data_IF_126615800676
#
_entry.id   IF_126615800676
#
_cell.length_a   1.000
_cell.length_b   1.000
_cell.length_c   1.000
_cell.angle_alpha   90.00
_cell.angle_beta   90.00
_cell.angle_gamma   90.00
#
_symmetry.space_group_name_H-M   'P 1'
#
loop_
_entity.id
_entity.type
_entity.pdbx_description
1 polymer ?
#
# COMPACT_ATOMS: atom_id res chain seq x y z
N UNK A 1 -2.69 -7.68 12.13
CA UNK A 1 -1.93 -8.02 11.84
C UNK A 1 -2.05 -9.10 11.25
N UNK A 2 -1.75 -9.71 9.68
CA UNK A 2 -1.67 -11.24 9.40
C UNK A 2 -0.37 -11.63 9.21
N UNK A 3 0.19 -12.49 9.87
CA UNK A 3 1.73 -12.38 9.33
C UNK A 3 2.44 -13.22 8.23
N UNK A 4 3.18 -12.15 7.82
CA UNK A 4 3.78 -12.72 6.47
C UNK A 4 4.71 -13.01 6.27
N UNK A 5 4.92 -14.45 6.02
CA UNK A 5 6.68 -14.64 6.13
C UNK A 5 7.30 -14.62 5.28
N UNK A 6 7.00 -14.15 3.76
CA UNK A 6 7.31 -13.54 2.65
C UNK A 6 8.31 -12.01 3.21
N UNK A 7 7.06 -11.34 3.32
CA UNK A 7 7.32 -9.60 4.17
C UNK A 7 8.83 -9.90 5.05
N UNK A 8 8.88 -10.57 5.99
CA UNK A 8 9.83 -10.64 6.88
C UNK A 8 11.11 -11.53 6.50
N UNK A 9 11.07 -12.36 5.69
CA UNK A 9 11.74 -12.46 4.92
C UNK A 9 12.53 -11.95 4.15
N UNK A 10 12.09 -10.55 3.47
CA UNK A 10 12.41 -9.67 2.19
C UNK A 10 12.92 -8.22 3.18
N UNK A 11 12.26 -8.22 4.22
CA UNK A 11 12.74 -7.00 5.30
C UNK A 11 14.32 -8.10 5.98
N UNK A 12 13.98 -8.51 5.86
CA UNK A 12 15.43 -9.05 6.70
C UNK A 12 16.92 -9.31 5.92
N UNK A 13 16.58 -8.91 4.27
CA UNK A 13 17.05 -8.77 3.48
C UNK A 13 18.00 -7.21 3.20
N UNK A 14 18.93 -6.52 3.88
CA UNK A 14 18.97 -5.14 3.82
C UNK A 14 20.08 -4.94 2.48
N UNK A 15 20.26 -5.34 1.48
CA UNK A 15 21.19 -5.52 0.03
C UNK A 15 20.27 -4.77 -0.52
N UNK A 16 20.44 -3.36 -0.89
CA UNK A 16 20.15 -2.81 -2.51
C UNK A 16 19.28 -3.46 -3.21
N UNK A 17 19.49 -4.88 -3.78
CA UNK A 17 18.81 -5.62 -4.31
C UNK A 17 17.37 -6.34 -3.46
N UNK A 18 17.86 -6.13 -2.14
CA UNK A 18 16.63 -6.63 -1.31
C UNK A 18 15.75 -5.59 -0.76
N UNK A 19 16.08 -4.34 -0.63
CA UNK A 19 15.12 -3.26 -1.09
C UNK A 19 14.44 -3.04 -1.97
N UNK A 20 15.02 -3.37 -3.11
CA UNK A 20 14.39 -3.37 -4.15
C UNK A 20 13.12 -4.47 -4.51
N UNK A 21 13.30 -5.66 -3.91
CA UNK A 21 12.55 -6.35 -3.81
C UNK A 21 11.34 -6.54 -2.99
N UNK A 22 11.83 -5.52 -1.87
CA UNK A 22 10.62 -5.58 -1.13
C UNK A 22 9.78 -4.70 -1.46
N UNK A 23 10.05 -3.20 -1.83
CA UNK A 23 9.47 -2.23 -2.73
C UNK A 23 8.46 -2.75 -3.71
N UNK A 24 8.92 -3.70 -4.48
CA UNK A 24 8.51 -4.79 -5.75
C UNK A 24 7.36 -5.16 -4.72
N UNK A 25 7.28 -6.04 -4.35
CA UNK A 25 6.66 -6.56 -3.15
C UNK A 25 5.53 -5.98 -2.47
N UNK A 26 5.94 -4.70 -2.03
CA UNK A 26 4.85 -3.54 -1.02
C UNK A 26 3.69 -3.70 -2.40
N UNK A 27 4.31 -2.98 -3.42
CA UNK A 27 3.85 -1.93 -4.56
C UNK A 27 2.75 -2.91 -5.03
N UNK A 28 3.35 -4.16 -5.54
CA UNK A 28 2.03 -5.41 -6.09
C UNK A 28 1.07 -5.49 -5.04
N UNK A 29 1.10 -5.76 -3.50
CA UNK A 29 0.14 -5.86 -3.12
C UNK A 29 -0.56 -4.65 -2.52
N UNK A 30 0.12 -3.15 -2.80
CA UNK A 30 -0.84 -2.66 -2.85
C UNK A 30 -2.04 -2.33 -3.98
N UNK A 31 -1.47 -2.37 -5.19
CA UNK A 31 -1.96 -2.58 -6.44
C UNK A 31 -2.85 -3.53 -6.51
N UNK A 32 -2.78 -4.55 -5.86
CA UNK A 32 -3.98 -5.84 -5.77
C UNK A 32 -5.24 -5.22 -4.98
N UNK A 33 -4.89 -4.87 -3.66
CA UNK A 33 -5.70 -4.29 -2.69
C UNK A 33 -6.74 -3.32 -3.52
N UNK A 34 -5.88 -2.45 -4.23
CA UNK A 34 -6.59 -1.22 -4.88
C UNK A 34 -7.50 -2.04 -6.04
N UNK A 35 -7.35 -2.83 -6.96
CA UNK A 35 -8.19 -3.64 -8.13
C UNK A 35 -9.17 -4.37 -7.74
N UNK A 36 -9.14 -5.18 -6.54
CA UNK A 36 -9.96 -5.10 -5.46
C UNK A 36 -11.39 -4.59 -5.23
N UNK A 37 -11.15 -3.65 -4.76
CA UNK A 37 -12.04 -2.74 -4.10
C UNK A 37 -12.52 -1.31 -5.73
N UNK A 38 -11.46 -1.50 -6.06
CA UNK A 38 -11.64 0.00 -7.25
C UNK A 38 -11.68 -0.73 -8.78
N UNK A 39 -12.40 0.03 -9.41
CA UNK A 39 -12.34 0.07 -10.75
C UNK A 39 -10.90 0.15 -11.18
N UNK A 40 -10.83 -0.19 -12.30
CA UNK A 40 -9.46 0.58 -12.93
C UNK A 40 -9.61 1.89 -13.37
N UNK A 41 -8.58 3.01 -13.52
CA UNK A 41 -8.97 4.04 -13.77
C UNK A 41 -9.56 5.08 -12.79
N UNK A 42 -10.09 4.81 -11.67
CA UNK A 42 -11.40 4.96 -11.08
C UNK A 42 -9.84 5.72 -9.48
N UNK A 43 -8.96 5.23 -9.78
CA UNK A 43 -7.70 5.52 -8.65
C UNK A 43 -6.09 5.52 -9.00
N UNK A 44 -5.54 6.74 -8.38
CA UNK A 44 -4.15 6.99 -9.24
C UNK A 44 -3.38 6.40 -8.09
N UNK A 45 -2.34 5.35 -8.10
CA UNK A 45 -1.44 5.42 -6.69
C UNK A 45 -0.38 5.68 -6.99
N UNK A 46 -0.15 7.12 -6.18
CA UNK A 46 1.09 7.65 -6.25
C UNK A 46 2.69 7.37 -5.80
N UNK A 47 2.58 6.11 -4.38
CA UNK A 47 3.30 5.86 -3.59
C UNK A 47 3.70 4.56 -2.87
N UNK A 48 4.67 3.85 -2.73
CA UNK A 48 4.60 2.96 -1.74
C UNK A 48 5.48 3.63 -0.26
N UNK A 49 5.05 3.20 0.77
CA UNK A 49 5.81 3.80 1.71
C UNK A 49 6.25 2.19 2.31
N UNK A 50 7.63 1.85 2.21
CA UNK A 50 7.99 0.04 3.00
C UNK A 50 8.32 0.05 4.39
N UNK A 51 8.63 1.61 4.73
CA UNK A 51 8.82 1.75 6.51
C UNK A 51 7.86 1.42 7.13
N UNK A 52 6.33 1.81 6.65
CA UNK A 52 5.20 2.10 7.52
C UNK A 52 3.92 1.11 6.78
N UNK A 53 4.86 0.36 5.91
CA UNK A 53 3.77 -0.68 5.69
C UNK A 53 2.47 0.12 4.34
N UNK A 54 2.88 0.97 4.25
CA UNK A 54 1.92 2.08 3.84
C UNK A 54 1.74 2.31 2.50
N UNK A 55 1.13 2.96 1.78
CA UNK A 55 0.73 4.39 0.53
C UNK A 55 0.06 4.88 0.52
N UNK A 56 0.28 5.48 -0.91
CA UNK A 56 -0.42 6.83 -0.63
C UNK A 56 -1.11 6.84 -2.61
N UNK A 57 -2.37 6.74 -2.64
CA UNK A 57 -3.20 6.81 -3.50
C UNK A 57 -4.38 8.12 -3.56
N UNK A 58 -4.14 8.48 -4.89
CA UNK A 58 -5.13 9.46 -5.07
C UNK A 58 -6.79 8.76 -5.53
N UNK A 59 -7.51 9.21 -5.26
CA UNK A 59 -8.99 8.79 -4.89
C UNK A 59 -9.82 9.61 -4.38
N UNK A 60 -11.37 9.02 -4.91
CA UNK A 60 -12.63 10.48 -4.06
C UNK A 60 -12.76 9.49 -2.81
N UNK A 61 -13.48 10.73 -1.91
CA UNK A 61 -13.94 10.69 -0.11
C UNK A 61 -14.70 8.96 0.03
N UNK A 62 -15.47 8.86 -0.75
CA UNK A 62 -16.43 7.91 -0.81
C UNK A 62 -15.49 6.63 -1.20
N UNK A 63 -14.76 6.62 -2.23
CA UNK A 63 -13.38 5.61 -2.23
C UNK A 63 -12.64 5.26 -0.51
N UNK A 64 -12.26 6.66 -0.12
CA UNK A 64 -11.31 6.67 1.25
C UNK A 64 -12.23 5.65 2.26
N UNK A 65 -13.62 6.23 2.24
CA UNK A 65 -14.32 5.05 3.18
C UNK A 65 -14.38 3.80 2.89
N UNK A 66 -14.28 3.32 1.78
CA UNK A 66 -14.02 1.90 1.66
C UNK A 66 -12.85 1.60 1.84
N UNK A 67 -12.06 2.14 2.09
CA UNK A 67 -10.79 1.72 2.30
C UNK A 67 -10.40 2.03 3.76
N UNK A 68 -10.79 2.58 4.62
CA UNK A 68 -11.61 2.70 6.16
C UNK A 68 -11.98 1.53 6.41
N UNK A 69 -13.03 0.63 6.04
CA UNK A 69 -14.24 -0.74 6.05
C UNK A 69 -12.98 -1.77 5.87
N UNK A 70 -11.77 -2.01 5.19
CA UNK A 70 -10.80 -3.13 5.12
C UNK A 70 -10.02 -3.37 6.23
N UNK A 71 -10.68 -5.01 5.99
CA UNK A 71 -9.91 -5.48 7.38
C UNK A 71 -8.03 -5.25 7.61
N UNK A 72 -7.31 -5.27 6.38
CA UNK A 72 -6.04 -4.91 6.22
C UNK A 72 -5.42 -3.71 6.29
N UNK A 73 -6.67 -2.62 6.54
CA UNK A 73 -6.67 -1.27 6.31
C UNK A 73 -6.42 -1.14 7.64
N UNK A 74 -5.55 -0.38 8.56
CA UNK A 74 -5.29 -0.08 9.78
C UNK A 74 -5.58 1.16 10.00
N UNK A 75 -5.33 2.75 8.98
CA UNK A 75 -5.55 3.98 9.28
C UNK A 75 -5.79 4.49 7.17
N UNK A 76 -6.62 4.88 7.07
CA UNK A 76 -6.78 6.23 5.92
C UNK A 76 -6.64 7.43 6.75
N UNK A 77 -5.45 8.34 5.94
CA UNK A 77 -5.66 10.17 6.51
C UNK A 77 -5.44 10.49 4.92
N UNK A 78 -6.16 11.84 5.42
CA UNK A 78 -5.96 12.68 3.93
C UNK A 78 -4.51 13.27 4.08
N UNK A 79 -3.50 12.96 2.80
CA UNK A 79 -2.59 13.33 2.69
C UNK A 79 -2.37 15.03 2.79
N UNK A 80 -1.85 15.42 4.12
CA UNK A 80 -1.68 17.57 3.51
C UNK A 80 -0.48 17.49 3.20
N UNK A 81 0.34 17.26 2.76
CA UNK A 81 1.53 17.68 1.56
C UNK A 81 1.32 17.73 0.48
N UNK A 82 -0.20 17.32 -0.52
CA UNK A 82 -0.36 17.86 -1.66
C UNK A 82 -1.33 18.83 -1.77
N UNK A 83 -0.58 20.08 -1.68
CA UNK A 83 -1.70 21.15 -1.58
C UNK A 83 -1.69 21.98 -3.15
#
# INVERSE_FOLDING_TARGET
MNFDPEYERLKADRTKEGCRRLDTYLSNKHEELLAKLFEAGTYTKKASLAIVDGFAVEITDDQAEVLRSVKEVRLVEKNQELV
#
